data_IF_957613770664
#
_entry.id   IF_957613770664
#
_cell.length_a   1.000
_cell.length_b   1.000
_cell.length_c   1.000
_cell.angle_alpha   90.00
_cell.angle_beta   90.00
_cell.angle_gamma   90.00
#
_symmetry.space_group_name_H-M   'P 1'
#
loop_
_entity.id
_entity.type
_entity.pdbx_description
1 polymer ?
#
# COMPACT_ATOMS: atom_id res chain seq x y z
N UNK A 1 11.21 7.55 13.16
CA UNK A 1 10.96 7.91 12.27
C UNK A 1 11.66 7.94 11.41
N UNK A 2 13.17 8.05 11.07
CA UNK A 2 14.41 8.04 9.66
C UNK A 2 14.43 7.00 10.05
N UNK A 3 14.43 5.71 10.18
CA UNK A 3 14.68 4.47 10.17
C UNK A 3 14.16 3.15 9.41
N UNK A 4 12.94 3.44 8.94
CA UNK A 4 12.19 2.71 8.14
C UNK A 4 12.44 3.47 6.63
N UNK A 5 12.71 4.75 6.36
CA UNK A 5 12.77 5.33 5.21
C UNK A 5 13.82 4.48 4.23
N UNK A 6 15.15 4.39 5.72
CA UNK A 6 16.16 3.95 5.07
C UNK A 6 16.17 2.38 4.76
N UNK A 7 15.44 2.19 5.23
CA UNK A 7 15.32 -0.07 5.13
C UNK A 7 14.17 0.27 3.81
N UNK A 8 13.41 0.73 3.66
CA UNK A 8 12.43 1.33 2.47
C UNK A 8 13.88 1.60 0.70
N UNK A 9 14.67 2.08 0.65
CA UNK A 9 15.24 2.57 0.03
C UNK A 9 16.49 1.35 0.17
N UNK A 10 17.18 0.79 0.68
CA UNK A 10 17.75 0.03 0.88
C UNK A 10 17.13 -1.67 0.37
N UNK A 11 15.87 -1.78 0.96
CA UNK A 11 15.29 -2.95 -0.05
C UNK A 11 15.56 -3.47 -1.35
N UNK A 12 15.69 -4.57 -1.68
CA UNK A 12 15.93 -5.33 -3.04
C UNK A 12 14.59 -4.95 -3.63
N UNK A 13 13.52 -4.20 -4.09
CA UNK A 13 12.42 -4.18 -4.52
C UNK A 13 12.75 -3.02 -5.99
N UNK A 14 11.84 -3.48 -6.95
CA UNK A 14 11.86 -2.64 -7.73
C UNK A 14 11.51 -1.32 -7.25
N UNK A 15 12.36 -0.16 -8.08
CA UNK A 15 12.25 1.38 -7.56
C UNK A 15 10.42 1.98 -8.03
N UNK A 16 9.87 1.44 -8.93
CA UNK A 16 7.87 1.52 -8.75
C UNK A 16 7.44 1.67 -7.62
N UNK A 17 7.98 0.43 -6.76
CA UNK A 17 7.37 0.09 -5.66
C UNK A 17 7.54 0.60 -4.34
N UNK A 18 9.23 1.47 -4.64
CA UNK A 18 9.43 2.71 -3.76
C UNK A 18 8.64 3.71 -3.61
N UNK A 19 8.66 3.99 -4.51
CA UNK A 19 7.82 5.56 -4.90
C UNK A 19 6.55 5.48 -4.34
N UNK A 20 5.88 3.84 -5.08
CA UNK A 20 4.16 4.04 -4.48
C UNK A 20 4.06 3.76 -2.92
N UNK A 21 5.01 2.91 -2.23
CA UNK A 21 5.36 3.06 -0.72
C UNK A 21 5.59 4.08 0.06
N UNK A 22 6.66 4.96 -0.49
CA UNK A 22 6.79 6.55 -0.25
C UNK A 22 5.50 7.46 0.09
N UNK A 23 4.57 7.50 -1.07
CA UNK A 23 3.74 8.06 -1.31
C UNK A 23 2.48 7.62 -0.18
N UNK A 24 2.33 6.39 0.08
CA UNK A 24 1.38 5.59 1.10
C UNK A 24 2.28 6.15 2.33
N UNK A 25 3.13 6.19 2.33
CA UNK A 25 4.07 6.40 3.65
C UNK A 25 3.47 7.77 4.18
N UNK A 26 3.74 8.88 3.20
CA UNK A 26 3.61 10.23 3.56
C UNK A 26 2.18 10.39 3.27
N UNK A 27 1.17 9.39 2.99
CA UNK A 27 -0.80 9.61 3.09
C UNK A 27 -0.74 10.63 1.53
N UNK A 28 -0.12 10.86 1.20
CA UNK A 28 -0.19 11.72 -0.50
C UNK A 28 -0.76 11.29 -1.45
N UNK A 29 -1.08 9.71 -1.43
CA UNK A 29 -2.17 9.14 -2.29
C UNK A 29 -3.75 9.77 -2.13
N UNK A 30 -3.80 10.36 -3.25
CA UNK A 30 -5.26 10.34 -3.36
C UNK A 30 -6.13 9.46 -2.78
N UNK A 31 -6.60 9.39 -1.80
CA UNK A 31 -7.86 8.29 -1.50
C UNK A 31 -9.27 9.11 -1.30
N UNK A 32 -10.30 8.24 -1.05
CA UNK A 32 -11.38 9.15 -0.73
C UNK A 32 -11.30 9.64 0.84
N UNK A 33 -10.54 8.72 1.50
CA UNK A 33 -10.50 9.17 2.98
C UNK A 33 -9.39 10.67 3.00
N UNK A 34 -8.61 10.56 2.61
CA UNK A 34 -7.74 11.81 2.35
C UNK A 34 -8.46 13.25 1.64
N UNK A 35 -9.62 12.99 0.71
CA UNK A 35 -10.80 13.95 0.30
C UNK A 35 -11.47 13.96 1.09
N UNK A 36 -12.22 13.99 2.65
CA UNK A 36 -12.63 13.88 3.70
C UNK A 36 -11.71 15.47 4.73
N UNK A 37 -10.75 15.02 3.87
CA UNK A 37 -10.36 16.53 4.65
C UNK A 37 -10.25 17.96 4.05
N UNK A 38 -10.30 17.69 2.80
CA UNK A 38 -11.12 18.99 2.02
C UNK A 38 -12.40 18.85 1.46
N UNK A 39 -12.84 18.06 2.65
CA UNK A 39 -14.84 18.57 2.53
C UNK A 39 -15.30 18.09 1.20
N UNK A 40 -14.91 16.80 0.23
CA UNK A 40 -15.41 16.62 -1.24
C UNK A 40 -16.80 15.68 -0.60
N UNK A 41 -17.81 16.17 -1.02
CA UNK A 41 -19.36 16.09 -1.16
C UNK A 41 -19.69 14.56 -2.09
N UNK A 42 -18.69 13.87 -1.89
CA UNK A 42 -18.54 12.70 -3.03
C UNK A 42 -18.70 11.38 -1.88
N UNK A 43 -18.91 9.98 -2.51
CA UNK A 43 -18.93 8.34 -2.10
C UNK A 43 -17.89 8.57 -1.58
N UNK A 44 -17.54 7.63 -0.07
CA UNK A 44 -16.51 7.41 0.46
C UNK A 44 -16.27 5.86 0.43
N UNK A 45 -17.23 5.09 -0.57
CA UNK A 45 -16.57 3.64 -0.85
C UNK A 45 -15.80 2.95 -1.91
N UNK A 46 -14.94 2.51 -1.21
CA UNK A 46 -13.81 1.81 -2.67
C UNK A 46 -14.99 1.29 -3.79
N UNK A 47 -14.36 2.00 -4.91
CA UNK A 47 -15.03 1.72 -6.10
C UNK A 47 -14.08 -0.20 -6.69
N UNK A 48 -13.94 -0.66 -5.52
CA UNK A 48 -13.73 -2.07 -5.60
C UNK A 48 -14.17 -3.14 -5.16
N UNK A 49 -14.85 -3.05 -4.28
CA UNK A 49 -15.16 -4.03 -3.39
C UNK A 49 -16.57 -3.34 -2.35
N UNK A 50 -16.95 -2.01 -2.62
CA UNK A 50 -18.12 -1.55 -1.89
C UNK A 50 -17.94 -0.82 -0.23
N UNK A 51 -16.94 -1.69 0.35
CA UNK A 51 -16.31 -0.53 1.82
C UNK A 51 -15.96 0.79 1.82
N UNK A 52 -15.64 1.07 3.34
CA UNK A 52 -15.38 2.11 3.52
C UNK A 52 -13.86 2.30 2.74
N UNK A 53 -13.56 2.81 1.76
CA UNK A 53 -11.95 3.42 1.28
C UNK A 53 -11.11 4.02 2.32
N UNK A 54 -9.92 3.53 2.49
CA UNK A 54 -9.21 4.23 3.70
C UNK A 54 -7.44 3.73 3.07
N UNK A 55 -6.38 4.14 2.98
CA UNK A 55 -5.43 3.67 2.41
C UNK A 55 -4.81 2.58 2.63
N UNK A 56 -5.16 2.30 3.88
CA UNK A 56 -5.14 0.97 5.05
C UNK A 56 -5.91 0.13 3.82
N UNK A 57 -6.95 0.03 3.55
CA UNK A 57 -8.40 -0.76 2.71
C UNK A 57 -7.88 -0.49 1.42
N UNK A 58 -7.24 0.14 0.65
CA UNK A 58 -7.52 0.34 -0.71
C UNK A 58 -5.88 -0.39 -1.32
N UNK A 59 -4.83 -0.38 -0.43
CA UNK A 59 -3.77 -1.30 -0.41
C UNK A 59 -3.08 -2.73 0.41
N UNK A 60 -3.98 -2.74 1.17
CA UNK A 60 -3.95 -3.65 2.13
C UNK A 60 -5.25 -4.56 2.40
N UNK A 61 -6.17 -4.54 2.64
CA UNK A 61 -7.50 -4.52 2.79
C UNK A 61 -8.09 -5.61 2.04
N UNK A 62 -8.36 -4.31 0.89
CA UNK A 62 -9.04 -4.38 -0.49
C UNK A 62 -9.25 -6.10 -0.78
N UNK A 63 -9.85 -6.54 -1.38
CA UNK A 63 -10.13 -7.91 -2.31
C UNK A 63 -8.95 -7.07 -3.79
N UNK A 64 -8.77 -6.02 -4.19
CA UNK A 64 -8.32 -5.85 -5.45
C UNK A 64 -6.69 -5.86 -4.74
N UNK A 65 -6.21 -5.04 -3.85
CA UNK A 65 -5.18 -5.35 -3.23
C UNK A 65 -4.67 -6.79 -2.92
N UNK A 66 -5.55 -7.47 -2.24
CA UNK A 66 -4.68 -8.93 -2.64
C UNK A 66 -4.89 -9.57 -3.40
N UNK A 67 -5.14 -9.65 -4.75
CA UNK A 67 -5.22 -9.90 -5.79
C UNK A 67 -3.66 -9.48 -6.31
N UNK A 68 -3.67 -8.23 -6.41
CA UNK A 68 -2.40 -7.35 -6.81
C UNK A 68 -1.05 -7.93 -5.90
N UNK A 69 -1.46 -7.78 -4.69
CA UNK A 69 -0.24 -8.61 -4.10
C UNK A 69 0.43 -10.32 -4.06
N UNK A 70 -0.84 -10.93 -4.10
CA UNK A 70 -0.67 -12.18 -4.49
C UNK A 70 -0.12 -12.54 -5.84
N UNK A 71 -0.05 -11.31 -6.92
CA UNK A 71 0.60 -11.35 -8.28
C UNK A 71 2.14 -11.10 -7.98
N UNK A 72 1.95 -9.92 -7.31
CA UNK A 72 3.96 -9.87 -6.69
C UNK A 72 4.50 -10.49 -5.72
N UNK A 73 3.63 -10.96 -5.60
CA UNK A 73 4.52 -12.15 -4.21
C UNK A 73 4.55 -13.70 -4.85
N UNK A 74 3.78 -14.10 -6.08
CA UNK A 74 4.04 -14.99 -6.56
C UNK A 74 5.25 -14.61 -8.02
N UNK A 75 5.41 -13.59 -8.06
CA UNK A 75 6.49 -13.31 -8.83
C UNK A 75 7.82 -13.03 -8.12
N UNK A 76 7.98 -12.71 -7.43
CA UNK A 76 9.03 -12.73 -6.48
C UNK A 76 9.08 -13.94 -5.29
N UNK A 77 8.27 -15.08 -5.57
CA UNK A 77 8.63 -15.96 -4.77
C UNK A 77 8.50 -16.20 -3.15
N UNK A 78 7.55 -15.37 -2.92
CA UNK A 78 6.99 -15.36 -1.45
C UNK A 78 5.57 -15.99 -1.22
N UNK A 79 5.52 -16.21 -0.25
CA UNK A 79 4.10 -16.69 0.20
C UNK A 79 3.25 -15.83 1.34
N UNK A 80 3.35 -14.92 1.81
CA UNK A 80 3.06 -13.81 2.65
C UNK A 80 2.68 -12.36 1.65
N UNK A 81 1.50 -12.36 2.45
CA UNK A 81 0.60 -11.14 1.28
C UNK A 81 1.24 -9.98 2.85
N UNK A 82 1.73 -9.30 2.05
CA UNK A 82 2.16 -7.84 3.81
C UNK A 82 0.39 -7.53 3.78
N UNK A 83 0.12 -7.51 4.96
CA UNK A 83 -0.88 -6.87 5.83
C UNK A 83 -0.59 -5.32 6.04
N UNK A 84 0.75 -4.89 6.11
CA UNK A 84 1.02 -3.29 6.28
C UNK A 84 1.87 -2.99 5.44
N UNK A 85 2.25 -1.79 5.38
CA UNK A 85 4.02 -1.30 5.31
C UNK A 85 4.89 -1.94 5.72
N UNK A 86 5.15 -2.09 6.87
CA UNK A 86 6.35 -2.73 7.32
C UNK A 86 6.85 -3.85 7.01
N UNK A 87 5.18 -4.82 6.75
CA UNK A 87 6.11 -6.36 6.30
C UNK A 87 6.59 -6.19 4.77
N UNK A 88 6.13 -4.83 4.43
CA UNK A 88 6.57 -5.18 2.65
C UNK A 88 7.90 -4.72 2.58
N UNK A 89 8.84 -4.32 3.86
CA UNK A 89 10.09 -3.95 4.08
C UNK A 89 10.97 -4.94 4.32
N UNK A 90 10.05 -6.25 4.94
CA UNK A 90 10.89 -7.57 4.93
C UNK A 90 10.71 -8.61 3.84
N UNK A 91 10.08 -8.25 2.96
CA UNK A 91 9.98 -8.73 1.84
C UNK A 91 11.20 -8.88 0.59
N UNK A 92 11.77 -7.47 0.95
CA UNK A 92 12.97 -7.78 0.07
C UNK A 92 14.51 -7.93 0.75
N UNK A 93 13.98 -9.02 1.98
CA UNK A 93 15.25 -9.15 2.75
C UNK A 93 16.03 -10.64 1.99
N UNK A 94 16.25 -10.91 1.52
CA UNK A 94 16.91 -12.22 0.63
C UNK A 94 18.26 -11.88 0.60
#
# INVERSE_FOLDING_TARGET
>A
MYQYEDAMWKANIPLKIKDILWLIWHNVIATKDSMRRINWIGDYICSFCGENESIHHLFFACLAASYMWSSICNTMGLYDRPYMLHTILYLGRR
#
